data_IF_642214872169
#
_entry.id   IF_642214872169
#
_cell.length_a   1.000
_cell.length_b   1.000
_cell.length_c   1.000
_cell.angle_alpha   90.00
_cell.angle_beta   90.00
_cell.angle_gamma   90.00
#
_symmetry.space_group_name_H-M   'P 1'
#
loop_
_entity.id
_entity.type
_entity.pdbx_description
1 polymer ?
#
# COMPACT_ATOMS: atom_id res chain seq x y z
N UNK A 1 -4.36 14.07 4.57
CA UNK A 1 -3.50 12.96 5.31
C UNK A 1 -4.16 12.32 5.72
N UNK A 2 -4.02 10.96 5.39
CA UNK A 2 -4.78 10.03 5.43
C UNK A 2 -4.58 9.03 7.21
N UNK A 3 -5.57 8.98 7.51
CA UNK A 3 -5.81 7.83 9.01
C UNK A 3 -5.15 6.01 8.80
N UNK A 4 -5.14 6.24 7.45
CA UNK A 4 -5.27 4.48 6.94
C UNK A 4 -3.63 4.10 7.98
N UNK A 5 -4.35 2.91 8.39
CA UNK A 5 -3.16 1.87 9.33
C UNK A 5 -3.35 0.31 9.02
N UNK A 6 -2.19 0.02 9.29
CA UNK A 6 -2.17 -1.67 9.36
C UNK A 6 -2.38 -2.01 10.03
N UNK A 7 -3.00 -3.49 10.39
CA UNK A 7 -3.05 -4.31 10.91
C UNK A 7 -2.41 -4.21 12.81
N UNK A 8 -0.83 -3.86 12.91
CA UNK A 8 -0.10 -3.55 13.63
C UNK A 8 -0.30 -2.40 14.32
N UNK A 9 -1.06 -1.20 13.64
CA UNK A 9 -1.32 0.05 13.71
C UNK A 9 -0.32 1.35 13.48
N UNK A 10 0.53 0.62 12.55
CA UNK A 10 1.32 1.06 12.24
C UNK A 10 1.11 2.27 10.72
N UNK A 11 0.67 3.45 10.47
CA UNK A 11 0.73 4.21 9.02
C UNK A 11 1.22 3.76 7.83
N UNK A 12 0.05 3.37 7.42
CA UNK A 12 0.22 3.09 5.93
C UNK A 12 1.00 4.22 4.99
N UNK A 13 2.29 3.94 4.05
CA UNK A 13 2.67 4.73 3.02
C UNK A 13 1.58 5.37 2.01
N UNK A 14 1.28 6.50 1.88
CA UNK A 14 0.26 6.97 0.70
C UNK A 14 1.30 7.44 0.33
N UNK A 15 1.24 6.78 -1.24
CA UNK A 15 1.99 7.24 -2.58
C UNK A 15 0.73 7.95 -3.14
N UNK A 16 1.61 8.67 -4.15
CA UNK A 16 0.63 10.06 -5.01
C UNK A 16 -0.18 9.10 -6.10
N UNK A 17 0.62 8.35 -6.99
CA UNK A 17 0.09 7.58 -7.68
C UNK A 17 -0.33 6.22 -7.59
N UNK A 18 -1.12 5.58 -8.67
CA UNK A 18 -0.84 4.26 -8.78
C UNK A 18 0.62 3.36 -9.55
N UNK A 19 1.21 4.22 -10.02
CA UNK A 19 2.42 3.69 -10.54
C UNK A 19 3.70 3.93 -9.41
N UNK A 20 3.73 4.29 -8.90
CA UNK A 20 4.86 4.65 -7.68
C UNK A 20 4.77 3.36 -6.66
N UNK A 21 3.11 3.23 -6.41
CA UNK A 21 2.68 2.42 -5.86
C UNK A 21 2.79 0.45 -5.93
N UNK A 22 2.99 0.90 -7.47
CA UNK A 22 3.21 -0.35 -8.16
C UNK A 22 5.12 -0.75 -7.79
N UNK A 23 5.37 0.19 -8.17
CA UNK A 23 6.99 -0.07 -8.20
C UNK A 23 7.47 -0.60 -6.59
N UNK A 24 6.90 0.28 -5.45
CA UNK A 24 7.37 -0.46 -4.45
C UNK A 24 6.63 -1.62 -4.18
N UNK A 25 5.48 -1.69 -4.63
CA UNK A 25 4.98 -3.48 -4.58
C UNK A 25 5.56 -4.39 -5.27
N UNK A 26 6.52 -4.24 -6.47
CA UNK A 26 7.70 -4.74 -7.21
C UNK A 26 8.31 -5.30 -6.46
N UNK A 27 9.15 -3.93 -5.50
CA UNK A 27 10.36 -4.00 -4.97
C UNK A 27 10.20 -4.75 -3.57
N UNK A 28 9.66 -4.89 -3.22
CA UNK A 28 8.99 -5.55 -1.89
C UNK A 28 8.54 -6.79 -2.57
N UNK A 29 8.16 -7.62 -3.61
CA UNK A 29 8.26 -8.55 -3.74
C UNK A 29 9.13 -9.67 -4.45
N UNK A 30 10.22 -8.45 -4.84
CA UNK A 30 11.66 -9.19 -4.89
C UNK A 30 12.45 -9.30 -3.82
N UNK A 31 12.39 -8.52 -3.33
CA UNK A 31 13.03 -8.52 -1.78
C UNK A 31 12.83 -9.59 -0.57
N UNK A 32 11.36 -9.70 -0.65
CA UNK A 32 11.06 -10.63 0.87
C UNK A 32 9.54 -11.64 0.05
N UNK A 33 9.76 -11.83 -1.18
CA UNK A 33 8.81 -12.40 -1.64
C UNK A 33 7.16 -12.31 -1.83
N UNK A 34 6.93 -11.25 -0.82
CA UNK A 34 5.92 -11.36 -0.66
C UNK A 34 4.68 -10.24 -1.27
N UNK A 35 3.78 -10.90 -1.88
CA UNK A 35 2.92 -10.00 -2.88
C UNK A 35 2.19 -8.83 -2.30
N UNK A 36 2.42 -7.80 -2.80
CA UNK A 36 1.84 -6.50 -2.32
C UNK A 36 0.85 -6.08 -3.49
N UNK A 37 -0.08 -5.64 -2.52
CA UNK A 37 -2.05 -5.52 -3.66
C UNK A 37 -1.70 -3.54 -3.88
N UNK A 38 -1.81 -2.91 -5.02
CA UNK A 38 -2.04 -1.48 -4.76
C UNK A 38 -3.36 -1.56 -4.47
N UNK A 39 -4.17 -0.45 -4.26
CA UNK A 39 -5.26 0.24 -4.20
C UNK A 39 -5.54 1.52 -3.69
N UNK A 40 -6.52 2.28 -3.93
CA UNK A 40 -6.36 3.43 -3.87
C UNK A 40 -7.08 4.01 -2.09
N UNK A 41 -6.46 5.07 -1.73
CA UNK A 41 -6.89 5.36 -0.54
C UNK A 41 -8.30 6.14 -0.40
N UNK A 42 -8.97 4.86 0.82
CA UNK A 42 -10.09 5.67 0.74
C UNK A 42 -10.40 6.52 1.44
N UNK A 43 -10.04 7.54 2.14
CA UNK A 43 -9.91 8.87 2.81
C UNK A 43 -9.11 10.12 1.95
N UNK A 44 -8.65 9.84 0.74
CA UNK A 44 -7.98 11.02 0.22
C UNK A 44 -7.08 10.25 -1.51
N UNK A 45 -6.43 11.27 -1.58
CA UNK A 45 -6.06 11.25 -3.16
C UNK A 45 -4.58 10.84 -2.92
N UNK A 46 -4.41 9.34 -2.96
CA UNK A 46 -3.54 8.56 -3.51
C UNK A 46 -3.47 6.88 -3.04
N UNK A 47 -2.75 6.26 -2.69
CA UNK A 47 -2.52 4.62 -2.79
C UNK A 47 -1.21 4.47 -1.89
N UNK A 48 -2.15 3.04 -1.60
CA UNK A 48 -1.27 2.39 -0.60
C UNK A 48 -1.23 0.49 -0.87
N UNK A 49 -0.07 -0.04 -0.48
CA UNK A 49 -0.34 -1.16 -0.64
C UNK A 49 -0.06 -2.08 0.41
N UNK A 50 -0.40 -3.50 0.28
CA UNK A 50 -0.90 -4.45 0.79
C UNK A 50 -0.51 -5.72 0.81
N UNK A 51 -0.24 -6.72 1.85
CA UNK A 51 -0.16 -8.03 1.85
C UNK A 51 -1.39 -8.54 1.70
N UNK A 52 -2.08 -8.04 2.43
CA UNK A 52 -3.80 -8.44 2.54
C UNK A 52 -4.17 -8.53 0.99
N UNK A 53 -4.94 -9.82 0.62
CA UNK A 53 -6.03 -9.82 -0.53
C UNK A 53 -7.15 -9.16 -0.35
N UNK A 54 -7.33 -8.76 1.13
CA UNK A 54 -8.61 -7.89 1.19
C UNK A 54 -8.40 -6.97 2.00
N UNK A 55 -8.65 -5.79 1.11
CA UNK A 55 -8.51 -4.30 1.48
C UNK A 55 -9.42 -3.87 2.55
N UNK A 56 -9.21 -3.80 3.49
CA UNK A 56 -9.47 -2.95 4.63
C UNK A 56 -8.52 -2.28 4.94
#
# INVERSE_FOLDING_TARGET
MCSCCGKDGKKKNLYFTKTEANIVANERKIATGITMHVYRCPEGDGWHITSNQIQW
#
